data_IF_170882607358
#
_entry.id   IF_170882607358
#
_cell.length_a   1.000
_cell.length_b   1.000
_cell.length_c   1.000
_cell.angle_alpha   90.00
_cell.angle_beta   90.00
_cell.angle_gamma   90.00
#
_symmetry.space_group_name_H-M   'P 1'
#
loop_
_entity.id
_entity.type
_entity.pdbx_description
1 polymer ?
#
# COMPACT_ATOMS: atom_id res chain seq x y z
N UNK A 1 40.10 -6.94 -12.80
CA UNK A 1 38.75 -6.86 -11.85
C UNK A 1 38.60 -6.70 -10.48
N UNK A 2 38.31 -4.97 -10.36
CA UNK A 2 38.10 -4.51 -9.46
C UNK A 2 36.88 -4.81 -8.42
N UNK A 3 36.65 -5.64 -7.36
CA UNK A 3 35.67 -6.09 -6.90
C UNK A 3 35.15 -4.59 -6.81
N UNK A 4 33.65 -5.05 -7.30
CA UNK A 4 32.77 -4.15 -7.00
C UNK A 4 32.24 -4.36 -5.35
N UNK A 5 32.53 -3.69 -4.69
CA UNK A 5 32.05 -3.49 -3.34
C UNK A 5 30.72 -2.58 -3.38
N UNK A 6 29.84 -3.89 -2.89
CA UNK A 6 28.47 -3.21 -3.29
C UNK A 6 27.84 -1.69 -2.40
N UNK A 7 27.81 -0.96 -3.09
CA UNK A 7 28.10 0.96 -2.21
C UNK A 7 26.63 0.41 -1.36
N UNK A 8 27.16 0.71 -0.21
CA UNK A 8 26.18 0.37 0.89
C UNK A 8 24.85 0.84 0.55
N UNK A 9 24.59 2.47 -0.08
CA UNK A 9 23.55 3.15 -0.40
C UNK A 9 22.71 2.08 -1.64
N UNK A 10 22.97 0.70 -2.88
CA UNK A 10 22.24 0.11 -3.42
C UNK A 10 21.88 -0.26 -2.20
N UNK A 11 22.36 -1.37 -1.45
CA UNK A 11 21.87 -2.28 -0.69
C UNK A 11 21.01 -1.80 0.50
N UNK A 12 21.06 -0.17 1.50
CA UNK A 12 20.11 0.27 1.52
C UNK A 12 18.48 0.92 0.95
N UNK A 13 18.75 1.28 -0.03
CA UNK A 13 18.08 1.51 -1.20
C UNK A 13 16.92 0.07 -1.22
N UNK A 14 17.74 -1.09 -2.43
CA UNK A 14 16.85 -2.32 -1.99
C UNK A 14 16.31 -2.63 -1.38
N UNK A 15 16.57 -2.57 0.25
CA UNK A 15 15.51 -2.95 1.09
C UNK A 15 14.50 -2.12 1.16
N UNK A 16 14.39 -0.73 0.99
CA UNK A 16 13.90 0.10 1.34
C UNK A 16 12.57 -0.18 0.02
N UNK A 17 12.79 0.16 -0.88
CA UNK A 17 12.17 -0.02 -2.81
C UNK A 17 11.71 -1.94 -1.85
N UNK A 18 12.05 -2.87 -1.23
CA UNK A 18 11.28 -3.67 -1.28
C UNK A 18 10.23 -3.74 -0.42
N UNK A 19 10.46 -3.10 0.84
CA UNK A 19 9.50 -2.88 1.97
C UNK A 19 8.16 -2.09 1.29
N UNK A 20 8.92 -1.11 0.51
CA UNK A 20 7.71 -0.39 0.07
C UNK A 20 6.82 -1.15 -1.40
N UNK A 21 7.44 -1.81 -2.13
CA UNK A 21 7.07 -2.47 -3.09
C UNK A 21 5.81 -3.90 -2.35
N UNK A 22 6.55 -4.55 -1.88
CA UNK A 22 5.30 -5.32 -0.58
C UNK A 22 4.20 -4.75 0.37
N UNK A 23 4.04 -3.78 0.62
CA UNK A 23 3.22 -2.58 1.21
C UNK A 23 1.87 -2.75 0.40
N UNK A 24 2.50 -1.49 -0.71
CA UNK A 24 1.66 -1.36 -2.21
C UNK A 24 1.48 -2.82 -2.68
N UNK A 25 1.90 -3.55 -2.72
CA UNK A 25 1.12 -5.24 -3.21
C UNK A 25 0.08 -5.87 -2.43
N UNK A 26 0.71 -5.41 -1.08
CA UNK A 26 -0.44 -5.95 -0.16
C UNK A 26 -1.71 -5.23 -0.60
N UNK A 27 -1.76 -4.07 -0.41
CA UNK A 27 -3.05 -2.85 -0.35
C UNK A 27 -3.68 -3.19 -1.81
N UNK A 28 -3.10 -3.56 -2.81
CA UNK A 28 -3.45 -3.94 -4.46
C UNK A 28 -4.41 -5.56 -3.98
N UNK A 29 -3.43 -6.16 -3.32
CA UNK A 29 -3.86 -7.28 -3.43
C UNK A 29 -5.72 -7.42 -2.61
N UNK A 30 -5.47 -6.98 -1.63
CA UNK A 30 -6.55 -6.77 -0.41
C UNK A 30 -7.78 -5.72 -1.15
N UNK A 31 -7.19 -4.32 -1.95
CA UNK A 31 -8.16 -3.87 -2.64
C UNK A 31 -8.65 -4.57 -3.68
N UNK A 32 -8.48 -5.85 -4.42
CA UNK A 32 -8.73 -6.33 -5.64
C UNK A 32 -10.19 -7.45 -5.09
N UNK A 33 -9.28 -7.98 -3.87
CA UNK A 33 -10.18 -9.27 -2.81
C UNK A 33 -11.07 -8.76 -2.43
N UNK A 34 -11.44 -7.86 -1.85
CA UNK A 34 -12.73 -6.81 -1.24
C UNK A 34 -13.66 -6.39 -2.14
N UNK A 35 -13.23 -5.41 -3.16
CA UNK A 35 -13.71 -5.13 -4.67
C UNK A 35 -14.24 -6.21 -5.30
N UNK A 36 -13.87 -7.61 -5.24
CA UNK A 36 -14.49 -9.06 -5.95
C UNK A 36 -15.52 -9.34 -5.51
N UNK A 37 -15.19 -9.65 -4.00
CA UNK A 37 -16.26 -9.87 -2.71
C UNK A 37 -17.47 -9.51 -2.07
N UNK A 38 -17.30 -8.14 -2.47
CA UNK A 38 -18.11 -7.32 -1.47
C UNK A 38 -18.85 -6.10 -2.61
N UNK A 39 -18.72 -6.08 -3.81
CA UNK A 39 -18.80 -5.16 -5.08
C UNK A 39 -19.65 -6.00 -6.15
N UNK A 40 -19.34 -7.53 -6.00
CA UNK A 40 -19.89 -7.98 -7.45
C UNK A 40 -20.99 -9.32 -6.92
N UNK A 41 -21.83 -9.33 -7.57
CA UNK A 41 -22.61 -10.59 -7.25
C UNK A 41 -23.48 -10.22 -5.65
N UNK A 42 -23.81 -8.68 -5.55
CA UNK A 42 -24.88 -8.38 -4.64
C UNK A 42 -25.81 -8.45 -4.76
N UNK A 43 -27.13 -9.37 -4.21
CA UNK A 43 -28.33 -9.18 -3.95
C UNK A 43 -28.95 -8.06 -3.16
N UNK A 44 -29.18 -7.02 -4.06
CA UNK A 44 -29.64 -5.57 -3.95
C UNK A 44 -31.06 -5.62 -2.66
N UNK A 45 -31.69 -6.72 -2.94
CA UNK A 45 -32.73 -6.83 -2.45
C UNK A 45 -32.62 -7.38 -0.80
N UNK A 46 -31.44 -8.15 -0.51
CA UNK A 46 -31.49 -8.15 1.20
C UNK A 46 -30.23 -7.72 1.67
N UNK A 47 -29.25 -6.76 0.66
CA UNK A 47 -28.10 -6.10 1.12
C UNK A 47 -28.08 -5.22 0.29
N UNK A 48 -28.64 -4.09 0.83
CA UNK A 48 -28.67 -2.44 0.08
C UNK A 48 -27.36 -1.74 0.27
N UNK A 49 -27.14 -0.85 -0.57
CA UNK A 49 -25.82 -0.45 -0.97
C UNK A 49 -25.97 0.80 0.25
N UNK A 50 -25.14 0.26 0.77
CA UNK A 50 -24.64 1.61 2.19
C UNK A 50 -23.90 1.95 2.20
N UNK A 51 -23.55 3.64 2.04
CA UNK A 51 -22.64 4.42 2.06
C UNK A 51 -22.20 4.73 3.29
N UNK A 52 -20.62 5.21 3.12
CA UNK A 52 -19.86 5.55 4.35
C UNK A 52 -19.16 6.82 3.66
N UNK A 53 -19.32 8.06 4.40
CA UNK A 53 -18.76 9.25 3.66
C UNK A 53 -19.19 9.57 2.68
N UNK A 54 -20.38 9.17 2.30
CA UNK A 54 -20.88 9.46 0.81
C UNK A 54 -20.52 8.20 -0.31
N UNK A 55 -19.40 7.41 0.06
CA UNK A 55 -18.94 6.57 -0.88
C UNK A 55 -19.70 5.10 -0.59
N UNK A 56 -20.18 4.15 -2.05
CA UNK A 56 -19.89 2.79 -1.18
C UNK A 56 -19.62 2.26 -0.09
N UNK A 57 -20.10 1.43 0.34
CA UNK A 57 -19.26 0.75 1.77
C UNK A 57 -18.01 -0.12 1.32
N UNK A 58 -18.10 -1.07 0.04
CA UNK A 58 -17.25 -2.14 -0.25
C UNK A 58 -16.17 -0.77 -1.47
N UNK A 59 -16.60 0.27 -1.85
CA UNK A 59 -15.74 1.68 -2.21
C UNK A 59 -14.79 1.87 -0.63
N UNK A 60 -15.08 2.11 -0.13
CA UNK A 60 -14.57 2.69 1.47
C UNK A 60 -13.84 1.97 2.12
N UNK A 61 -14.28 1.09 2.43
CA UNK A 61 -13.83 -0.68 2.71
C UNK A 61 -12.57 -1.16 2.01
N UNK A 62 -12.70 -1.45 0.55
CA UNK A 62 -11.84 -2.26 -0.14
C UNK A 62 -10.83 -1.10 -0.88
N UNK A 63 -10.99 0.67 -1.43
CA UNK A 63 -9.93 0.96 -1.50
C UNK A 63 -9.33 2.41 -0.72
N UNK A 64 -10.40 2.76 -0.11
CA UNK A 64 -9.86 4.38 0.60
C UNK A 64 -9.58 3.73 1.85
N UNK A 65 -9.83 2.83 2.72
CA UNK A 65 -9.32 2.15 4.01
C UNK A 65 -7.69 1.75 3.99
N UNK A 66 -7.23 0.69 2.47
CA UNK A 66 -5.76 0.42 2.37
C UNK A 66 -5.39 1.46 2.12
N UNK A 67 -5.50 2.34 0.82
CA UNK A 67 -5.00 2.95 0.40
C UNK A 67 -4.38 3.75 1.52
N UNK A 68 -5.53 4.38 2.58
CA UNK A 68 -4.68 5.45 3.43
C UNK A 68 -3.90 4.73 4.20
N UNK A 69 -3.73 3.58 4.70
CA UNK A 69 -3.49 2.80 5.12
C UNK A 69 -2.02 2.96 4.87
N UNK A 70 -1.85 2.40 3.09
CA UNK A 70 -0.48 2.33 2.77
C UNK A 70 0.23 4.04 2.63
N UNK A 71 -0.23 4.86 2.71
CA UNK A 71 0.02 5.83 2.19
C UNK A 71 0.65 6.67 3.93
N UNK A 72 -0.33 6.13 4.92
CA UNK A 72 0.27 6.40 6.30
C UNK A 72 1.49 5.50 6.49
N UNK A 73 1.24 4.11 6.40
CA UNK A 73 2.79 3.89 6.32
C UNK A 73 3.78 4.32 5.89
N UNK A 74 3.30 4.41 4.47
CA UNK A 74 4.70 4.95 3.75
C UNK A 74 5.22 6.29 4.23
N UNK A 75 4.39 7.61 4.72
CA UNK A 75 4.74 8.66 5.34
C UNK A 75 5.77 7.95 6.41
N UNK A 76 4.93 7.68 7.51
CA UNK A 76 5.75 7.05 9.13
C UNK A 76 7.22 5.85 8.24
N UNK A 77 7.52 5.36 7.33
CA UNK A 77 8.53 5.13 7.13
C UNK A 77 9.45 6.11 6.36
N UNK A 78 8.83 6.82 5.93
CA UNK A 78 9.85 7.97 5.02
C UNK A 78 10.38 8.76 6.20
N UNK A 79 9.59 9.27 7.24
CA UNK A 79 10.15 9.95 8.32
C UNK A 79 10.88 9.05 9.25
N UNK A 80 10.71 8.18 9.60
CA UNK A 80 11.74 7.46 10.58
C UNK A 80 12.86 6.63 10.20
N UNK A 81 13.03 5.74 8.71
CA UNK A 81 13.54 5.61 8.46
C UNK A 81 14.64 5.36 7.42
N UNK A 82 14.01 6.01 6.89
CA UNK A 82 14.82 7.00 5.60
C UNK A 82 15.88 8.07 6.16
N UNK A 83 17.01 7.64 6.68
CA UNK A 83 17.85 8.34 6.90
C UNK A 83 18.38 9.06 5.50
N UNK A 84 18.68 10.59 5.57
CA UNK A 84 19.42 11.35 5.09
C UNK A 84 21.05 11.42 5.38
N UNK A 85 21.22 10.60 3.95
CA UNK A 85 22.74 10.29 3.65
C UNK A 85 23.27 11.19 2.91
N UNK A 86 24.10 12.40 3.03
CA UNK A 86 24.68 13.36 2.60
C UNK A 86 25.54 12.96 1.03
N UNK A 87 24.73 13.55 0.04
CA UNK A 87 25.43 13.53 -1.12
C UNK A 87 26.56 14.33 -0.93
N UNK A 88 27.42 13.30 -0.90
CA UNK A 88 29.57 14.23 -1.07
C UNK A 88 29.42 13.46 -2.28
#
# INVERSE_FOLDING_TARGET
>A
MSKQSTDPLLHSARREMRLALTAWAAACCYTLTVCVWRGYGRDLERDPLTFVLGFPDWVFWGIIVPWAAATLFAAWFAFRFMKDEALE
#
